data_IF_476227251724
#
_entry.id   IF_476227251724
#
_cell.length_a   1.000
_cell.length_b   1.000
_cell.length_c   1.000
_cell.angle_alpha   90.00
_cell.angle_beta   90.00
_cell.angle_gamma   90.00
#
_symmetry.space_group_name_H-M   'P 1'
#
loop_
_entity.id
_entity.type
_entity.pdbx_description
1 polymer ?
#
# COMPACT_ATOMS: atom_id res chain seq x y z
N UNK A 1 -0.39 -7.45 -7.55
CA UNK A 1 -0.28 -5.95 -6.50
C UNK A 1 0.61 -5.29 -5.83
N UNK A 2 0.63 -4.24 -5.99
CA UNK A 2 1.78 -3.39 -5.26
C UNK A 2 1.72 -2.51 -4.18
N UNK A 3 2.73 -2.66 -3.33
CA UNK A 3 2.83 -2.49 -2.17
C UNK A 3 3.49 -1.05 -1.62
N UNK A 4 3.48 -0.12 -0.86
CA UNK A 4 4.80 0.52 -0.30
C UNK A 4 5.67 0.04 0.80
N UNK A 5 7.02 0.23 0.90
CA UNK A 5 7.96 -0.25 1.26
C UNK A 5 7.10 0.14 2.95
N UNK A 6 6.60 1.16 3.16
CA UNK A 6 6.20 1.81 4.46
C UNK A 6 4.90 0.73 5.00
N UNK A 7 4.23 0.05 4.04
CA UNK A 7 3.76 -0.56 4.67
C UNK A 7 3.59 -2.16 4.76
N UNK A 8 4.39 -2.49 4.27
CA UNK A 8 5.75 -3.65 4.70
C UNK A 8 6.00 -3.82 6.22
N UNK A 9 6.75 -2.73 6.50
CA UNK A 9 7.31 -2.64 7.98
C UNK A 9 6.22 -1.81 8.76
N UNK A 10 4.97 -1.59 8.63
CA UNK A 10 3.97 -1.78 9.43
C UNK A 10 3.43 -2.70 9.62
N UNK A 11 3.16 -3.64 8.46
CA UNK A 11 2.24 -4.74 8.73
C UNK A 11 3.18 -5.83 9.46
N UNK A 12 4.68 -5.62 9.33
CA UNK A 12 5.54 -6.54 10.45
C UNK A 12 5.13 -6.47 11.69
N UNK A 13 5.53 -5.07 11.86
CA UNK A 13 5.07 -4.48 13.23
C UNK A 13 4.35 -4.80 14.11
N UNK A 14 2.89 -4.93 13.27
CA UNK A 14 1.36 -5.51 14.20
C UNK A 14 1.46 -6.76 14.06
N UNK A 15 1.51 -6.70 12.79
CA UNK A 15 1.60 -8.81 13.36
C UNK A 15 2.43 -9.18 14.27
N UNK A 16 4.16 -8.75 14.55
CA UNK A 16 4.71 -8.84 15.66
C UNK A 16 4.24 -8.62 17.17
N UNK A 17 3.34 -7.44 17.50
CA UNK A 17 3.00 -7.10 18.05
C UNK A 17 1.64 -7.77 18.73
N UNK A 18 1.08 -8.14 18.06
CA UNK A 18 -0.36 -8.63 18.44
C UNK A 18 -0.62 -10.17 18.30
N UNK A 19 0.57 -10.49 17.25
CA UNK A 19 0.49 -12.01 17.50
C UNK A 19 1.52 -12.86 17.64
N UNK A 20 2.45 -12.65 16.84
CA UNK A 20 4.26 -13.13 17.50
C UNK A 20 5.11 -12.63 16.42
N UNK A 21 6.37 -13.23 16.82
CA UNK A 21 7.85 -12.55 15.77
C UNK A 21 7.43 -13.51 14.50
N UNK A 22 7.20 -15.10 14.70
CA UNK A 22 6.92 -16.43 13.72
C UNK A 22 6.34 -15.73 12.88
N UNK A 23 4.99 -15.05 12.99
CA UNK A 23 3.65 -14.62 12.22
C UNK A 23 4.10 -13.65 11.59
N UNK A 24 5.23 -12.32 12.41
CA UNK A 24 5.08 -11.55 11.96
C UNK A 24 6.26 -11.97 10.34
N UNK A 25 7.22 -12.80 10.60
CA UNK A 25 8.20 -13.28 9.41
C UNK A 25 7.29 -13.80 8.18
N UNK A 26 6.43 -14.46 8.91
CA UNK A 26 5.38 -15.22 7.44
C UNK A 26 4.91 -14.41 6.82
N UNK A 27 4.66 -13.27 7.82
CA UNK A 27 3.91 -12.32 6.35
C UNK A 27 4.21 -11.82 5.68
N UNK A 28 5.78 -11.18 6.20
CA UNK A 28 6.95 -10.35 5.34
C UNK A 28 7.19 -11.66 4.15
N UNK A 29 7.52 -12.92 4.41
CA UNK A 29 8.05 -13.57 3.44
C UNK A 29 6.53 -14.34 2.46
N UNK A 30 5.32 -13.94 2.65
CA UNK A 30 4.32 -13.90 1.80
C UNK A 30 4.01 -12.45 1.06
N UNK A 31 4.32 -10.99 1.63
CA UNK A 31 4.40 -9.86 0.94
C UNK A 31 5.52 -9.69 -0.02
N UNK A 32 6.53 -10.11 0.33
CA UNK A 32 7.48 -10.49 -0.49
C UNK A 32 7.41 -11.42 -1.74
N UNK A 33 6.49 -12.01 -1.87
CA UNK A 33 6.42 -13.63 -2.82
C UNK A 33 5.53 -13.21 -3.76
N UNK A 34 4.50 -12.31 -2.91
CA UNK A 34 2.99 -12.07 -4.06
C UNK A 34 3.16 -10.87 -4.26
N UNK A 35 3.65 -9.64 -4.05
CA UNK A 35 3.69 -8.41 -4.07
C UNK A 35 4.90 -7.58 -4.83
N UNK A 36 4.54 -6.17 -5.76
CA UNK A 36 5.79 -5.54 -5.93
C UNK A 36 5.96 -4.70 -4.81
N UNK A 37 7.07 -4.45 -4.13
CA UNK A 37 7.23 -3.82 -3.16
C UNK A 37 7.80 -2.19 -4.16
N UNK A 38 6.99 -1.06 -3.70
CA UNK A 38 7.45 -0.28 -4.30
C UNK A 38 8.20 0.42 -3.51
N UNK A 39 9.56 1.00 -3.86
CA UNK A 39 10.79 1.47 -3.27
C UNK A 39 10.38 2.74 -3.42
N UNK A 40 10.78 3.06 -2.08
CA UNK A 40 11.15 4.65 -1.44
C UNK A 40 11.99 5.56 -1.37
N UNK A 41 12.59 5.83 -1.92
CA UNK A 41 14.10 6.70 -2.05
C UNK A 41 13.92 8.59 -2.15
N UNK A 42 14.93 8.54 -2.21
CA UNK A 42 14.88 10.61 -2.63
C UNK A 42 14.26 11.10 -3.20
N UNK A 43 13.91 10.28 -4.74
CA UNK A 43 13.17 11.52 -5.51
C UNK A 43 11.81 11.05 -5.10
N UNK A 44 11.06 10.15 -4.53
CA UNK A 44 9.98 9.94 -4.18
C UNK A 44 9.33 10.51 -3.23
N UNK A 45 10.41 10.89 -2.23
CA UNK A 45 10.57 11.87 -0.72
C UNK A 45 10.19 13.27 -1.37
N UNK A 46 11.22 13.79 -1.98
CA UNK A 46 11.49 14.93 -2.63
C UNK A 46 9.65 14.87 -3.78
N UNK A 47 9.78 14.18 -4.26
CA UNK A 47 8.05 14.58 -5.55
C UNK A 47 6.96 14.42 -4.33
N UNK A 48 6.89 13.38 -3.16
CA UNK A 48 5.66 13.72 -2.02
C UNK A 48 5.81 14.65 -1.43
N UNK A 49 6.89 15.30 -1.35
CA UNK A 49 6.98 16.76 -0.22
C UNK A 49 6.66 17.65 -1.58
N UNK A 50 6.33 17.82 -2.69
CA UNK A 50 5.73 18.79 -3.24
C UNK A 50 4.75 18.85 -3.58
N UNK A 51 3.78 17.53 -3.72
CA UNK A 51 2.50 17.20 -3.59
C UNK A 51 1.32 17.89 -2.78
N UNK A 52 2.13 18.30 -1.44
CA UNK A 52 1.56 19.51 -0.11
C UNK A 52 0.61 18.81 -0.11
N UNK A 53 -0.02 17.47 0.20
CA UNK A 53 -0.93 17.13 1.31
C UNK A 53 -0.80 17.01 2.84
N UNK A 54 -1.74 17.43 2.90
CA UNK A 54 -1.95 16.96 4.91
C UNK A 54 -1.24 15.72 5.19
N UNK A 55 -1.45 14.76 4.42
CA UNK A 55 -0.56 13.21 5.27
C UNK A 55 0.35 12.78 3.85
N UNK A 56 1.33 13.08 4.47
CA UNK A 56 2.87 12.81 4.07
C UNK A 56 2.92 11.28 3.43
N UNK A 57 2.38 10.19 4.60
CA UNK A 57 2.68 8.62 4.14
C UNK A 57 1.56 8.55 2.78
N UNK A 58 0.51 9.16 3.01
CA UNK A 58 -0.48 9.43 1.61
C UNK A 58 -0.24 10.02 0.75
N UNK A 59 0.74 10.89 0.83
CA UNK A 59 1.67 11.25 -0.93
C UNK A 59 2.85 10.95 -1.24
N UNK A 60 3.56 9.90 -0.27
CA UNK A 60 4.38 8.79 -0.58
C UNK A 60 3.74 7.81 -1.22
N UNK A 61 2.45 7.12 -0.69
CA UNK A 61 1.89 5.81 -1.45
C UNK A 61 1.70 6.59 -2.76
N UNK A 62 1.18 7.71 -2.96
CA UNK A 62 0.12 8.39 -4.16
C UNK A 62 1.42 8.32 -5.40
N UNK A 63 2.84 8.62 -4.80
CA UNK A 63 4.26 9.10 -5.59
C UNK A 63 4.30 7.65 -6.00
N UNK A 64 4.70 6.43 -4.96
CA UNK A 64 5.45 5.22 -5.49
C UNK A 64 4.34 4.38 -6.51
N UNK A 65 2.85 4.82 -5.80
CA UNK A 65 1.75 4.36 -6.96
C UNK A 65 2.01 4.37 -8.41
N UNK A 66 1.98 6.06 -8.20
CA UNK A 66 2.36 6.54 -10.02
C UNK A 66 3.86 5.60 -10.47
N UNK A 67 4.84 5.96 -9.80
CA UNK A 67 6.34 5.12 -10.41
C UNK A 67 5.96 3.63 -10.56
N UNK A 68 5.61 3.01 -10.00
CA UNK A 68 4.88 1.62 -10.52
C UNK A 68 3.83 1.21 -11.52
N UNK A 69 3.56 2.44 -12.05
CA UNK A 69 2.56 2.68 -13.01
C UNK A 69 0.98 1.63 -12.65
N UNK A 70 0.93 1.75 -11.50
CA UNK A 70 -0.67 1.28 -10.78
C UNK A 70 -1.17 2.61 -11.57
N UNK A 71 -2.46 2.00 -11.99
CA UNK A 71 -3.82 2.55 -12.59
C UNK A 71 -4.89 2.98 -11.25
N UNK A 72 -4.48 2.37 -10.15
CA UNK A 72 -5.60 2.78 -9.22
C UNK A 72 -4.86 2.42 -7.63
N UNK A 73 -5.61 3.12 -6.35
CA UNK A 73 -5.20 2.65 -5.05
C UNK A 73 -6.05 2.53 -4.52
N UNK A 74 -5.91 1.16 -3.86
CA UNK A 74 -6.78 0.27 -2.84
C UNK A 74 -6.43 1.22 -1.66
N UNK A 75 -7.47 1.67 -0.65
CA UNK A 75 -7.75 2.20 0.30
C UNK A 75 -9.00 2.78 1.17
N UNK A 76 -9.08 2.50 2.63
CA UNK A 76 -10.08 2.74 3.07
C UNK A 76 -10.69 4.40 3.13
N UNK A 77 -9.71 5.55 3.11
CA UNK A 77 -9.86 6.82 3.23
C UNK A 77 -9.83 7.56 1.59
N UNK A 78 -11.01 7.27 1.11
CA UNK A 78 -10.85 7.35 -0.24
C UNK A 78 -10.43 9.42 -0.69
N UNK A 79 -11.18 10.06 0.51
CA UNK A 79 -11.39 11.55 0.46
C UNK A 79 -9.64 11.98 0.58
N UNK A 80 -8.79 11.73 0.95
CA UNK A 80 -7.20 11.90 1.27
C UNK A 80 -6.67 11.82 0.23
N UNK A 81 -7.32 10.83 -0.67
CA UNK A 81 -6.88 11.04 -1.86
C UNK A 81 -7.06 11.03 -3.36
N UNK A 82 -7.72 12.45 -3.35
CA UNK A 82 -8.71 12.98 -3.87
C UNK A 82 -7.92 13.57 -5.88
N UNK A 83 -6.78 14.03 -5.35
CA UNK A 83 -5.89 14.35 -6.47
C UNK A 83 -5.06 13.03 -6.95
N UNK A 84 -4.78 12.38 -6.72
CA UNK A 84 -4.22 10.88 -7.19
C UNK A 84 -5.00 10.20 -8.21
N UNK A 85 -3.85 9.16 -9.00
CA UNK A 85 -4.33 8.45 -9.91
C UNK A 85 -5.42 7.59 -9.55
N UNK A 86 -6.48 8.02 -10.61
CA UNK A 86 -8.21 7.05 -10.50
C UNK A 86 -8.15 6.06 -9.17
N UNK A 87 -9.20 6.55 -8.24
CA UNK A 87 -9.61 5.80 -7.25
C UNK A 87 -10.44 4.51 -7.69
N UNK A 88 -10.53 3.50 -7.39
CA UNK A 88 -11.36 2.68 -7.12
C UNK A 88 -11.81 2.05 -5.14
N UNK A 89 -12.85 1.95 -4.76
CA UNK A 89 -12.91 1.70 -3.74
C UNK A 89 -12.54 0.17 -4.00
N UNK A 90 -12.23 -0.63 -2.36
CA UNK A 90 -11.94 -1.73 -2.42
C UNK A 90 -13.45 -2.51 -1.87
N UNK A 91 -14.21 -2.90 -2.97
CA UNK A 91 -14.94 -4.04 -2.35
C UNK A 91 -14.70 -5.30 -2.15
N UNK A 92 -15.36 -5.25 -0.79
CA UNK A 92 -14.47 -6.85 -0.40
C UNK A 92 -15.23 -7.98 -1.50
N UNK A 93 -14.73 -8.70 -1.89
CA UNK A 93 -15.00 -10.02 -2.71
C UNK A 93 -15.51 -10.97 -2.35
N UNK A 94 -16.90 -10.53 -1.87
CA UNK A 94 -17.97 -11.64 -1.53
C UNK A 94 -17.59 -12.59 -1.72
N UNK A 95 -17.36 -13.76 -1.04
CA UNK A 95 -16.90 -15.28 -1.12
C UNK A 95 -18.04 -16.15 -1.80
N UNK A 96 -18.04 -16.51 -3.04
CA UNK A 96 -19.56 -17.24 -3.44
C UNK A 96 -20.25 -16.82 -4.55
N UNK A 97 -19.07 -16.58 -5.95
CA UNK A 97 -20.37 -17.48 -6.73
C UNK A 97 -19.57 -18.46 -7.45
N UNK A 98 -20.16 -19.36 -7.41
CA UNK A 98 -19.67 -20.80 -7.86
C UNK A 98 -19.43 -20.72 -9.69
N UNK A 99 -18.42 -20.79 -9.86
CA UNK A 99 -18.87 -21.42 -11.69
C UNK A 99 -19.33 -22.94 -11.84
N UNK A 100 -20.62 -22.71 -12.09
CA UNK A 100 -20.85 -23.99 -13.11
C UNK A 100 -21.01 -23.34 -14.53
#
# INVERSE_FOLDING_TARGET
GAISAHAVTTIHYLVGRYTDRASAGRALAWLLKHLHICAVGRDELERAGALGWTDFEDAVVATVAERAGCTCIVTRNVKDFAGAIRQHRAEAARPGEGVE
#
